data_IF_928196222270
#
_entry.id   IF_928196222270
#
_cell.length_a   1.000
_cell.length_b   1.000
_cell.length_c   1.000
_cell.angle_alpha   90.00
_cell.angle_beta   90.00
_cell.angle_gamma   90.00
#
_symmetry.space_group_name_H-M   'P 1'
#
loop_
_entity.id
_entity.type
_entity.pdbx_description
1 polymer ?
#
# COMPACT_ATOMS: atom_id res chain seq x y z
N UNK A 1 -13.84 0.99 25.06
CA UNK A 1 -12.93 1.08 23.88
C UNK A 1 -11.50 1.14 24.14
N UNK A 2 -10.56 0.19 23.56
CA UNK A 2 -9.04 0.00 23.72
C UNK A 2 -8.16 0.92 22.70
N UNK A 3 -7.79 1.68 24.19
CA UNK A 3 -6.80 2.73 23.90
C UNK A 3 -5.27 2.55 23.49
N UNK A 4 -5.38 1.25 22.32
CA UNK A 4 -4.23 0.71 22.51
C UNK A 4 -2.59 1.69 22.02
N UNK A 5 -3.37 2.72 21.16
CA UNK A 5 -1.94 3.75 20.93
C UNK A 5 -2.75 4.65 21.52
N UNK A 6 -3.07 5.12 22.98
CA UNK A 6 -2.80 6.70 23.61
C UNK A 6 -1.53 6.97 23.90
N UNK A 7 -1.22 8.31 23.73
CA UNK A 7 -0.06 8.88 23.89
C UNK A 7 1.37 8.57 22.51
N UNK A 8 0.85 7.65 21.43
CA UNK A 8 2.15 7.32 20.72
C UNK A 8 2.31 8.30 19.89
N UNK A 9 3.37 8.73 19.75
CA UNK A 9 4.01 9.76 18.71
C UNK A 9 4.43 9.07 17.26
N UNK A 10 3.41 9.24 16.19
CA UNK A 10 3.66 8.89 14.79
C UNK A 10 4.23 9.71 13.87
N UNK A 11 5.34 9.59 13.52
CA UNK A 11 5.77 10.37 12.20
C UNK A 11 5.49 10.31 10.89
N UNK A 12 4.49 11.26 10.10
CA UNK A 12 4.64 10.60 8.82
C UNK A 12 5.68 11.53 8.09
N UNK A 13 6.38 11.11 7.52
CA UNK A 13 7.01 11.40 6.46
C UNK A 13 7.04 11.51 5.35
N UNK A 14 7.09 12.97 4.78
CA UNK A 14 6.48 13.54 3.67
C UNK A 14 7.43 14.48 3.01
N UNK A 15 7.47 14.86 1.69
CA UNK A 15 7.77 15.85 0.42
C UNK A 15 6.99 17.07 0.96
N UNK A 16 7.41 18.03 0.05
CA UNK A 16 6.23 18.99 0.32
C UNK A 16 5.69 19.17 -0.66
N UNK A 17 5.35 18.26 -1.77
CA UNK A 17 4.68 17.62 -2.54
C UNK A 17 4.54 16.29 -2.86
N UNK A 18 3.07 15.74 -3.52
CA UNK A 18 3.17 14.73 -4.35
C UNK A 18 2.85 13.31 -3.40
N UNK A 19 2.30 13.70 -2.08
CA UNK A 19 1.99 12.71 -1.26
C UNK A 19 0.41 12.18 -1.63
N UNK A 20 -0.12 10.89 -2.11
CA UNK A 20 -1.25 10.54 -2.20
C UNK A 20 -2.37 10.72 -1.36
N UNK A 21 -3.37 12.16 -1.04
CA UNK A 21 -4.03 12.45 0.21
C UNK A 21 -4.17 11.09 0.65
N UNK A 22 -5.67 9.76 0.11
CA UNK A 22 -5.61 8.97 1.14
C UNK A 22 -4.99 8.04 1.49
N UNK A 23 -3.46 7.71 1.26
CA UNK A 23 -2.53 7.34 1.97
C UNK A 23 -2.19 7.96 3.25
N UNK A 24 -2.30 9.25 3.30
CA UNK A 24 -2.05 10.12 4.35
C UNK A 24 -3.35 10.57 5.28
N UNK A 25 -4.50 10.65 5.19
CA UNK A 25 -5.04 10.75 6.01
C UNK A 25 -6.06 9.80 6.41
N UNK A 26 -6.37 8.58 5.69
CA UNK A 26 -6.97 7.56 6.31
C UNK A 26 -6.05 6.89 7.53
N UNK A 27 -4.25 6.70 7.11
CA UNK A 27 -3.49 6.16 8.54
C UNK A 27 -4.13 7.01 9.92
N UNK A 28 -3.86 8.83 9.47
CA UNK A 28 -4.00 9.34 10.62
C UNK A 28 -5.35 9.81 10.60
N UNK A 29 -6.45 9.43 10.51
CA UNK A 29 -7.84 9.52 11.15
C UNK A 29 -7.87 8.05 12.21
N UNK A 30 -7.41 7.43 11.43
CA UNK A 30 -7.30 5.96 12.24
C UNK A 30 -6.46 5.47 13.25
N UNK A 31 -5.03 6.56 13.62
CA UNK A 31 -4.38 6.67 14.81
C UNK A 31 -4.85 7.76 15.83
N UNK A 32 -5.66 8.85 15.40
CA UNK A 32 -6.38 9.64 15.91
C UNK A 32 -7.73 8.80 17.09
N UNK A 33 -8.11 7.91 16.33
CA UNK A 33 -9.25 7.20 16.62
C UNK A 33 -9.17 6.34 17.54
N UNK A 34 -7.57 5.82 17.42
CA UNK A 34 -6.96 5.11 18.50
C UNK A 34 -6.25 6.14 19.70
N UNK A 35 -5.97 7.31 19.88
CA UNK A 35 -5.78 7.87 20.81
C UNK A 35 -4.05 8.74 20.56
N UNK A 36 -3.80 7.91 19.34
CA UNK A 36 -2.31 8.39 19.08
C UNK A 36 -1.96 10.17 18.65
N UNK A 37 -0.78 10.31 18.48
CA UNK A 37 -0.37 12.04 17.98
C UNK A 37 0.25 11.84 16.68
N UNK A 38 -0.12 11.49 15.88
CA UNK A 38 0.46 11.92 14.31
C UNK A 38 1.10 12.83 14.21
N UNK A 39 1.99 13.32 13.31
CA UNK A 39 2.30 14.73 13.32
C UNK A 39 3.00 14.42 11.60
N UNK A 40 3.15 15.75 10.87
CA UNK A 40 3.62 15.54 9.22
C UNK A 40 5.24 15.87 10.12
N UNK A 41 6.08 15.63 9.54
CA UNK A 41 8.06 15.69 9.63
C UNK A 41 8.03 15.54 8.10
N UNK A 42 8.59 16.97 7.16
CA UNK A 42 8.36 17.27 6.07
C UNK A 42 10.17 17.83 5.98
N UNK A 43 10.21 17.56 4.47
CA UNK A 43 11.87 18.60 4.07
C UNK A 43 12.07 19.77 4.91
N UNK A 44 10.88 20.55 4.25
CA UNK A 44 10.96 22.10 4.48
C UNK A 44 9.51 22.18 5.55
N UNK A 45 9.47 23.30 6.20
CA UNK A 45 8.90 23.95 6.73
C UNK A 45 7.30 24.71 5.68
N UNK A 46 6.38 24.79 6.58
CA UNK A 46 5.55 25.61 6.21
C UNK A 46 4.36 24.48 5.86
N UNK A 47 3.73 24.25 4.63
CA UNK A 47 3.01 23.30 4.11
C UNK A 47 3.60 22.38 3.22
N UNK A 48 2.29 21.16 2.91
CA UNK A 48 2.73 19.96 2.08
C UNK A 48 1.38 20.03 1.30
N UNK A 49 1.61 19.90 0.04
CA UNK A 49 0.57 19.61 -0.91
C UNK A 49 0.21 18.12 -1.32
N UNK A 50 -0.73 17.83 -1.00
CA UNK A 50 -1.12 16.79 -1.30
C UNK A 50 -1.90 16.17 -2.29
N UNK A 51 -2.19 14.89 -3.13
CA UNK A 51 -2.80 14.35 -4.47
C UNK A 51 -3.49 13.38 -4.32
N UNK A 52 -4.66 13.74 -5.39
CA UNK A 52 -5.83 12.74 -5.76
C UNK A 52 -5.43 12.57 -7.47
N UNK A 53 -4.03 10.89 -6.96
CA UNK A 53 -3.62 10.88 -8.51
C UNK A 53 -2.71 12.14 -9.15
N UNK A 54 -2.88 12.48 -9.75
CA UNK A 54 -1.94 13.54 -10.99
C UNK A 54 -2.79 15.42 -10.56
N UNK A 55 -4.26 14.98 -9.22
CA UNK A 55 -4.70 16.31 -8.96
C UNK A 55 -4.03 16.68 -8.22
N UNK A 56 -4.47 18.22 -8.17
CA UNK A 56 -4.31 19.48 -6.20
C UNK A 56 -4.88 18.53 -5.54
N UNK A 57 -4.85 18.53 -4.27
CA UNK A 57 -5.92 17.45 -2.80
C UNK A 57 -5.71 19.42 -2.06
N UNK A 58 -5.72 18.79 -1.00
CA UNK A 58 -5.45 19.47 0.15
C UNK A 58 -4.02 19.69 1.12
N UNK A 59 -4.18 20.75 1.11
CA UNK A 59 -2.93 21.13 2.06
C UNK A 59 -2.74 21.18 3.42
N UNK A 60 -1.78 20.77 3.68
CA UNK A 60 -1.26 20.06 4.97
C UNK A 60 -0.37 20.95 5.89
N UNK A 61 -0.28 21.47 7.11
CA UNK A 61 0.87 21.97 7.77
C UNK A 61 1.68 21.05 8.06
N UNK A 62 3.04 21.75 8.62
CA UNK A 62 4.38 21.06 8.91
C UNK A 62 4.38 21.00 10.32
N UNK A 63 4.41 20.03 10.86
CA UNK A 63 4.39 20.00 12.70
C UNK A 63 6.17 19.78 12.34
N UNK A 64 7.08 19.70 12.12
CA UNK A 64 7.96 19.32 12.06
C UNK A 64 9.41 19.21 10.54
N UNK A 65 10.20 19.95 10.86
CA UNK A 65 11.19 19.72 9.59
C UNK A 65 11.98 18.52 10.35
N UNK A 66 12.68 17.74 9.17
CA UNK A 66 13.46 16.40 9.03
C UNK A 66 14.99 16.29 9.65
N UNK A 67 15.64 17.78 9.46
CA UNK A 67 16.64 18.15 9.82
C UNK A 67 16.58 18.60 11.91
N UNK A 68 15.61 18.67 11.97
CA UNK A 68 15.44 19.13 13.41
C UNK A 68 14.39 17.75 14.14
N UNK A 69 14.07 16.88 13.91
CA UNK A 69 13.07 16.10 14.14
C UNK A 69 13.86 14.63 14.62
N UNK A 70 14.31 14.49 15.65
CA UNK A 70 14.59 13.22 16.07
C UNK A 70 13.96 12.07 16.72
N UNK A 71 14.54 11.13 16.41
CA UNK A 71 13.79 9.70 16.62
C UNK A 71 13.36 9.19 17.91
N UNK A 72 14.07 10.17 18.96
CA UNK A 72 13.66 9.62 20.34
C UNK A 72 11.86 10.47 20.76
N UNK A 73 11.70 11.29 19.57
CA UNK A 73 10.33 12.30 20.15
C UNK A 73 8.76 10.75 19.41
N UNK A 74 9.33 10.37 18.69
CA UNK A 74 8.51 9.35 17.96
C UNK A 74 8.63 7.83 18.26
N UNK A 75 7.48 6.88 18.61
CA UNK A 75 7.08 5.86 18.44
C UNK A 75 6.56 4.99 17.34
N UNK A 76 6.47 5.63 16.28
CA UNK A 76 6.67 4.89 15.01
C UNK A 76 6.82 5.27 14.06
N UNK A 77 6.67 4.93 12.74
CA UNK A 77 6.62 5.73 11.15
C UNK A 77 5.79 5.24 10.51
N UNK A 78 4.73 6.56 9.48
CA UNK A 78 4.13 5.92 8.55
C UNK A 78 5.08 6.82 7.41
N UNK A 79 5.17 5.83 6.00
CA UNK A 79 6.10 6.30 4.64
C UNK A 79 4.54 6.08 3.80
N UNK A 80 3.58 7.62 3.98
CA UNK A 80 2.69 7.39 2.61
C UNK A 80 3.09 7.09 1.33
N UNK A 81 2.67 7.32 0.10
CA UNK A 81 3.26 6.96 -0.95
C UNK A 81 2.90 7.96 -1.75
N UNK A 82 1.78 7.95 -2.92
CA UNK A 82 2.06 9.05 -4.35
C UNK A 82 3.57 8.56 -4.76
N UNK A 83 3.29 9.07 -5.84
CA UNK A 83 4.86 9.12 -7.04
C UNK A 83 5.52 9.84 -6.64
N UNK A 84 5.83 11.30 -6.45
CA UNK A 84 6.50 12.37 -6.53
C UNK A 84 7.21 11.96 -4.82
N UNK A 85 5.94 11.89 -3.98
CA UNK A 85 6.65 12.12 -2.87
C UNK A 85 7.54 11.47 -2.25
N UNK A 86 7.44 9.99 -2.71
CA UNK A 86 8.95 9.33 -2.16
C UNK A 86 10.13 9.50 -2.66
N UNK A 87 10.12 10.12 -4.29
CA UNK A 87 10.97 10.39 -5.43
C UNK A 87 11.72 11.75 -4.73
N UNK A 88 11.19 12.50 -4.43
CA UNK A 88 11.88 13.71 -3.46
C UNK A 88 12.55 13.29 -2.30
N UNK A 89 11.56 12.50 -1.37
CA UNK A 89 12.29 11.77 -0.34
C UNK A 89 13.45 11.23 -0.59
N UNK A 90 13.28 10.20 -1.72
CA UNK A 90 14.92 9.46 -1.79
C UNK A 90 15.76 10.48 -1.89
N UNK A 91 15.89 11.91 -2.67
CA UNK A 91 16.62 12.85 -2.97
C UNK A 91 17.66 13.45 -1.70
N UNK A 92 16.64 12.85 -0.76
CA UNK A 92 17.13 14.74 0.55
C UNK A 92 17.94 13.51 1.74
N UNK A 93 19.10 13.31 1.89
CA UNK A 93 19.80 12.31 2.83
C UNK A 93 18.85 12.46 4.39
N UNK A 94 18.61 13.58 4.77
CA UNK A 94 18.60 13.46 6.01
C UNK A 94 16.66 13.22 5.82
N UNK A 95 16.17 12.99 5.40
CA UNK A 95 14.39 12.12 5.18
C UNK A 95 14.90 10.92 5.01
N UNK A 96 16.38 10.17 4.44
CA UNK A 96 16.57 8.67 4.23
C UNK A 96 17.21 8.85 5.61
N UNK A 97 17.79 9.27 6.19
CA UNK A 97 18.80 8.98 6.81
C UNK A 97 17.38 8.76 8.03
N UNK A 98 16.68 9.93 8.69
CA UNK A 98 15.50 9.57 9.34
C UNK A 98 14.84 8.51 8.89
N UNK A 99 14.55 7.93 7.74
CA UNK A 99 13.67 6.77 7.81
C UNK A 99 14.23 5.29 8.32
N UNK A 100 16.08 5.41 7.78
CA UNK A 100 16.80 4.33 8.64
C UNK A 100 16.76 4.17 9.88
N UNK A 101 16.88 5.23 10.95
CA UNK A 101 16.68 5.66 11.87
C UNK A 101 15.71 4.26 12.48
N UNK A 102 14.74 4.49 12.29
CA UNK A 102 13.28 3.73 13.15
C UNK A 102 13.76 2.06 12.66
N UNK A 103 14.24 1.78 11.71
CA UNK A 103 14.91 0.12 11.46
C UNK A 103 15.89 0.30 12.23
N UNK A 104 17.17 0.81 12.39
CA UNK A 104 18.44 0.50 12.78
C UNK A 104 17.38 0.62 14.54
N UNK A 105 16.73 1.55 15.19
CA UNK A 105 15.97 1.45 16.25
C UNK A 105 15.01 0.10 16.59
N UNK A 106 15.01 -0.25 15.81
CA UNK A 106 13.54 -1.88 15.81
C UNK A 106 12.76 -1.14 15.85
N UNK A 107 11.78 0.29 15.61
CA UNK A 107 10.26 0.92 15.78
C UNK A 107 9.43 0.23 14.30
N UNK A 108 8.35 0.18 14.92
CA UNK A 108 7.22 -0.25 13.89
C UNK A 108 7.41 0.97 12.80
N UNK A 109 7.47 0.47 11.72
CA UNK A 109 7.41 1.19 10.58
C UNK A 109 6.26 0.73 9.46
N UNK A 110 5.34 1.51 8.93
CA UNK A 110 4.12 1.01 8.00
C UNK A 110 4.33 2.10 6.79
N UNK A 111 4.50 1.66 5.65
CA UNK A 111 4.57 1.68 4.29
C UNK A 111 4.17 1.23 3.35
N UNK A 112 3.51 1.99 2.25
CA UNK A 112 2.55 2.03 1.56
C UNK A 112 2.64 2.59 0.14
N UNK A 113 1.82 2.14 -0.63
CA UNK A 113 2.02 1.96 -2.49
C UNK A 113 3.44 2.56 -2.95
N UNK A 114 4.25 3.58 -3.37
CA UNK A 114 5.24 4.07 -3.44
C UNK A 114 6.42 4.51 -2.75
N UNK A 115 5.80 4.30 -1.11
CA UNK A 115 6.59 4.52 0.15
C UNK A 115 7.81 3.71 -0.01
N UNK A 116 8.05 2.20 -0.41
CA UNK A 116 8.82 1.61 -0.29
C UNK A 116 10.22 2.28 -1.26
N UNK A 117 10.53 3.18 -2.12
CA UNK A 117 11.55 3.73 -2.59
C UNK A 117 11.94 4.53 -1.54
N UNK A 118 11.83 5.10 -0.64
CA UNK A 118 12.53 5.46 0.35
C UNK A 118 13.15 4.52 1.50
N UNK A 119 12.54 3.40 1.60
CA UNK A 119 13.30 2.16 1.99
C UNK A 119 14.40 1.48 1.41
N UNK A 120 14.17 1.86 0.13
CA UNK A 120 15.45 1.23 -0.75
C UNK A 120 16.67 1.76 -1.11
N UNK A 121 16.65 3.13 -1.02
CA UNK A 121 17.44 4.31 -0.68
C UNK A 121 18.17 4.17 0.95
N UNK A 122 17.56 4.17 1.38
CA UNK A 122 17.75 3.76 3.03
C UNK A 122 19.10 2.45 3.23
N UNK A 123 18.41 1.61 2.22
CA UNK A 123 19.46 0.35 2.24
C UNK A 123 18.63 -0.80 3.48
N UNK A 124 17.63 -0.52 3.68
CA UNK A 124 16.68 -1.28 4.67
C UNK A 124 15.74 -2.21 3.98
N UNK A 125 15.86 -2.57 2.97
CA UNK A 125 14.75 -3.48 2.22
C UNK A 125 15.20 -5.23 2.56
N UNK A 126 17.00 -4.97 2.49
CA UNK A 126 17.33 -6.29 2.18
C UNK A 126 17.12 -7.26 2.94
N UNK A 127 16.59 -8.62 2.76
CA UNK A 127 16.21 -9.61 3.78
C UNK A 127 14.62 -9.61 4.19
N UNK A 128 14.29 -8.70 3.75
CA UNK A 128 12.84 -8.43 4.29
C UNK A 128 11.43 -8.64 3.15
N UNK A 129 10.36 -8.99 3.42
CA UNK A 129 9.56 -9.68 3.10
C UNK A 129 8.60 -8.18 2.93
N UNK A 130 8.11 -7.16 1.66
CA UNK A 130 7.45 -6.11 1.80
C UNK A 130 6.45 -6.33 0.54
N UNK A 131 5.10 -5.48 1.08
CA UNK A 131 4.52 -5.13 -0.86
C UNK A 131 4.78 -3.67 -1.06
N UNK A 132 4.18 -3.56 -2.26
CA UNK A 132 4.68 -2.12 -3.06
C UNK A 132 3.22 -1.93 -4.06
N UNK A 133 3.54 -0.82 -4.21
CA UNK A 133 3.06 -0.29 -5.80
C UNK A 133 3.82 -1.57 -6.89
N UNK A 134 2.81 -2.00 -7.86
CA UNK A 134 3.79 -2.86 -8.91
C UNK A 134 5.16 -2.75 -9.39
N UNK A 135 5.04 -1.14 -9.63
CA UNK A 135 5.86 -0.45 -10.57
C UNK A 135 7.67 -0.97 -9.70
N UNK A 136 7.42 -0.70 -8.45
CA UNK A 136 8.51 -0.88 -7.49
C UNK A 136 9.33 -2.47 -7.39
N UNK A 137 8.30 -3.45 -8.17
CA UNK A 137 8.88 -4.76 -7.89
C UNK A 137 10.85 -5.27 -7.93
N UNK A 138 10.57 -4.37 -9.39
CA UNK A 138 12.28 -4.31 -10.01
C UNK A 138 13.25 -3.71 -8.78
N UNK A 139 12.62 -2.80 -8.13
CA UNK A 139 14.08 -2.38 -7.31
C UNK A 139 14.04 -2.92 -6.20
N UNK A 140 12.93 -3.18 -5.40
CA UNK A 140 12.93 -4.21 -4.29
C UNK A 140 13.69 -5.39 -4.27
N UNK A 141 13.82 -6.09 -5.58
CA UNK A 141 14.51 -6.74 -5.53
C UNK A 141 15.47 -6.79 -5.75
N UNK A 142 15.82 -6.09 -6.71
CA UNK A 142 17.68 -5.47 -6.81
C UNK A 142 17.93 -4.99 -5.75
N UNK A 143 16.90 -4.37 -4.71
CA UNK A 143 17.90 -4.40 -3.26
C UNK A 143 18.09 -5.20 -2.36
N UNK A 144 17.61 -6.77 -2.59
CA UNK A 144 17.63 -7.62 -1.92
C UNK A 144 16.41 -7.78 -1.08
N UNK A 145 15.12 -7.34 -1.09
CA UNK A 145 13.79 -7.59 -0.59
C UNK A 145 13.20 -8.55 -1.55
N UNK A 146 12.09 -8.76 -0.79
CA UNK A 146 11.32 -10.11 -1.61
C UNK A 146 9.63 -9.35 -1.59
N UNK A 147 8.75 -9.60 -2.53
CA UNK A 147 7.89 -9.32 -2.53
C UNK A 147 7.22 -10.26 -1.91
N UNK A 148 5.64 -10.35 -1.16
CA UNK A 148 4.39 -11.43 -0.71
C UNK A 148 4.38 -12.56 -1.93
N UNK A 149 4.45 -13.81 -1.60
CA UNK A 149 4.73 -14.71 -2.38
C UNK A 149 2.99 -14.58 -3.33
N UNK A 150 2.98 -14.49 -4.06
CA UNK A 150 2.04 -14.86 -5.10
C UNK A 150 0.56 -15.38 -4.37
N UNK A 151 -0.40 -14.76 -4.33
CA UNK A 151 -1.37 -15.70 -3.81
C UNK A 151 -2.13 -16.91 -4.37
N UNK A 152 -1.61 -18.21 -3.65
CA UNK A 152 -1.95 -19.11 -4.55
C UNK A 152 -3.21 -19.22 -4.72
N UNK A 153 -3.87 -18.63 -6.01
CA UNK A 153 -4.87 -19.42 -7.13
C UNK A 153 -5.43 -20.78 -6.20
N UNK A 154 -6.07 -20.18 -5.10
CA UNK A 154 -6.87 -21.71 -5.18
C UNK A 154 -8.23 -21.56 -6.37
N UNK A 155 -7.67 -22.72 -7.28
CA UNK A 155 -8.60 -23.54 -8.31
C UNK A 155 -9.82 -23.49 -7.66
N UNK A 156 -10.76 -22.55 -7.87
CA UNK A 156 -12.51 -22.92 -7.52
C UNK A 156 -12.83 -23.75 -8.88
N UNK A 157 -12.23 -24.78 -8.66
CA UNK A 157 -12.60 -26.26 -9.73
C UNK A 157 -14.17 -25.56 -9.80
N UNK A 158 -14.58 -24.92 -11.01
CA UNK A 158 -15.63 -25.06 -11.56
C UNK A 158 -16.17 -26.68 -12.11
N UNK A 159 -16.83 -27.30 -10.71
CA UNK A 159 -17.25 -28.22 -11.18
C UNK A 159 -18.86 -28.31 -12.12
N UNK A 160 -18.62 -27.87 -13.19
CA UNK A 160 -19.19 -27.90 -14.32
C UNK A 160 -21.23 -29.28 -13.84
N UNK A 161 -21.95 -28.84 -14.02
CA UNK A 161 -22.83 -29.62 -13.69
C UNK A 161 -23.00 -30.61 -14.99
N UNK A 162 -23.27 -32.12 -14.23
CA UNK A 162 -22.64 -33.11 -15.30
C UNK A 162 -24.32 -32.99 -15.52
N UNK A 163 -24.68 -32.48 -17.01
CA UNK A 163 -25.59 -32.87 -17.79
C UNK A 163 -26.43 -33.52 -17.83
N UNK A 164 -27.28 -34.15 -17.64
CA UNK A 164 -28.47 -35.02 -17.25
C UNK A 164 -28.74 -35.57 -18.91
N UNK A 165 -27.85 -36.60 -19.15
CA UNK A 165 -28.65 -37.11 -20.33
C UNK A 165 -29.95 -37.64 -19.86
N UNK A 166 -30.92 -36.79 -20.74
CA UNK A 166 -32.24 -37.18 -21.21
C UNK A 166 -32.34 -38.15 -21.83
N UNK A 167 -32.54 -39.61 -21.67
CA UNK A 167 -33.26 -40.60 -22.34
C UNK A 167 -34.35 -40.38 -23.23
N UNK A 168 -34.15 -39.94 -24.80
CA UNK A 168 -35.26 -39.68 -25.76
C UNK A 168 -35.58 -41.52 -25.87
N UNK A 169 -36.75 -42.18 -25.68
CA UNK A 169 -38.04 -42.92 -25.42
C UNK A 169 -37.94 -43.69 -26.98
N UNK A 170 -37.63 -44.40 -27.80
CA UNK A 170 -37.83 -44.11 -28.72
C UNK A 170 -39.55 -44.64 -28.97
N UNK A 171 -40.19 -44.19 -29.66
CA UNK A 171 -41.47 -44.83 -30.52
C UNK A 171 -41.60 -45.10 -32.13
N UNK A 172 -41.41 -46.23 -31.87
CA UNK A 172 -41.44 -46.53 -33.66
C UNK A 172 -42.84 -46.45 -33.94
N UNK A 173 -43.78 -45.61 -34.79
CA UNK A 173 -45.00 -45.83 -35.13
C UNK A 173 -44.49 -45.97 -37.05
N UNK A 174 -45.51 -47.31 -37.18
CA UNK A 174 -45.72 -47.96 -38.76
C UNK A 174 -46.38 -47.30 -39.65
N UNK A 175 -46.05 -47.18 -40.64
CA UNK A 175 -45.79 -47.47 -41.80
C UNK A 175 -47.82 -47.20 -42.13
N UNK A 176 -47.92 -46.29 -43.19
CA UNK A 176 -49.16 -46.97 -44.27
C UNK A 176 -48.70 -46.12 -45.24
N UNK A 177 -49.08 -46.63 -46.70
CA UNK A 177 -48.82 -46.68 -48.36
C UNK A 177 -50.18 -46.05 -48.42
N UNK A 178 -50.64 -45.12 -49.01
CA UNK A 178 -51.22 -44.52 -49.89
C UNK A 178 -50.83 -43.98 -50.89
N UNK A 179 -51.03 -44.21 -52.34
CA UNK A 179 -50.77 -44.00 -54.01
C UNK A 179 -52.25 -43.23 -54.37
N UNK A 180 -51.73 -42.38 -55.24
CA UNK A 180 -52.70 -41.97 -56.41
C UNK A 180 -52.58 -40.40 -56.38
N UNK A 181 -52.31 -39.65 -57.38
CA UNK A 181 -52.75 -38.98 -58.41
C UNK A 181 -51.91 -37.89 -58.92
#
# INVERSE_FOLDING_TARGET
MSQLLAGKKVAFLVATEGVEQIELTNPWDALVAEHAQPSIVSTESGTIQAFNHLDKADVFDVDAVVESAKLSEYDALVLPGGVANPDFLRMNPEAVAFARSFFDAGKPVAVICHGPWTLVEAGVVAGRTLTSWPSLRTDITNAGGTGPAPASRRSRGCRRPRGRRRRTGGSRRRSTRASRG
#
